data_IF_900350041436
#
_entry.id   IF_900350041436
#
_cell.length_a   1.000
_cell.length_b   1.000
_cell.length_c   1.000
_cell.angle_alpha   90.00
_cell.angle_beta   90.00
_cell.angle_gamma   90.00
#
_symmetry.space_group_name_H-M   'P 1'
#
loop_
_entity.id
_entity.type
_entity.pdbx_description
1 polymer ?
#
# COMPACT_ATOMS: atom_id res chain seq x y z
N UNK A 1 8.80 -9.17 -16.16
CA UNK A 1 8.76 -7.70 -15.11
C UNK A 1 10.41 -7.29 -14.79
N UNK A 2 11.19 -6.15 -15.76
CA UNK A 2 12.20 -6.22 -15.59
C UNK A 2 12.61 -4.96 -14.46
N UNK A 3 12.81 -5.36 -13.17
CA UNK A 3 12.97 -4.13 -12.38
C UNK A 3 14.44 -3.62 -13.15
N UNK A 4 14.20 -2.22 -12.95
CA UNK A 4 15.17 -1.66 -13.99
C UNK A 4 15.87 -1.07 -13.08
N UNK A 5 17.14 -1.72 -12.91
CA UNK A 5 18.69 -1.06 -12.31
C UNK A 5 18.81 -2.12 -10.79
N UNK A 6 19.88 -2.61 -10.57
CA UNK A 6 20.47 -2.97 -9.10
C UNK A 6 20.41 -2.56 -8.25
N UNK A 7 20.05 -1.20 -7.95
CA UNK A 7 19.88 -0.45 -7.49
C UNK A 7 18.94 -0.42 -6.18
N UNK A 8 19.44 0.13 -4.77
CA UNK A 8 18.91 -0.52 -3.71
C UNK A 8 17.25 0.09 -3.91
N UNK A 9 16.40 -0.40 -3.42
CA UNK A 9 15.04 -0.45 -3.50
C UNK A 9 14.85 0.49 -2.26
N UNK A 10 14.25 1.69 -2.76
CA UNK A 10 13.32 2.22 -1.51
C UNK A 10 12.33 2.38 -1.43
N UNK A 11 11.35 2.00 -1.03
CA UNK A 11 9.75 1.74 -0.72
C UNK A 11 9.12 3.04 -0.35
N UNK A 12 9.85 3.96 0.46
CA UNK A 12 9.26 4.80 1.12
C UNK A 12 9.16 6.19 -0.01
N UNK A 13 10.25 6.16 -0.68
CA UNK A 13 10.21 7.03 -1.82
C UNK A 13 9.15 7.03 -2.95
N UNK A 14 9.09 5.63 -3.55
CA UNK A 14 7.59 4.90 -4.53
C UNK A 14 6.92 5.25 -3.73
N UNK A 15 6.49 5.09 -2.91
CA UNK A 15 5.49 5.34 -2.04
C UNK A 15 5.11 6.95 -1.95
N UNK A 16 5.97 7.88 -1.71
CA UNK A 16 6.04 9.37 -2.21
C UNK A 16 5.69 9.52 -3.18
N UNK A 17 6.54 9.04 -4.13
CA UNK A 17 5.99 9.35 -5.76
C UNK A 17 4.98 9.38 -6.18
N UNK A 18 3.91 8.07 -5.96
CA UNK A 18 2.63 7.26 -6.25
C UNK A 18 1.50 8.19 -5.44
N UNK A 19 1.65 8.90 -4.53
CA UNK A 19 1.16 10.31 -3.73
C UNK A 19 0.72 11.33 -4.57
N UNK A 20 2.03 11.80 -5.02
CA UNK A 20 2.32 12.81 -5.68
C UNK A 20 1.70 13.30 -7.32
N UNK A 21 2.14 11.91 -7.40
CA UNK A 21 1.54 11.57 -9.28
C UNK A 21 0.10 10.89 -9.23
N UNK A 22 -0.62 10.49 -8.42
CA UNK A 22 -2.09 10.64 -8.07
C UNK A 22 -2.70 11.33 -8.04
N UNK A 23 -2.11 12.31 -6.62
CA UNK A 23 -2.94 13.83 -6.88
C UNK A 23 -2.81 14.83 -8.32
N UNK A 24 -1.74 14.60 -9.33
CA UNK A 24 -2.61 15.14 -10.56
C UNK A 24 -3.21 14.47 -11.34
N UNK A 25 -3.61 13.01 -11.06
CA UNK A 25 -4.49 12.37 -12.35
C UNK A 25 -5.99 12.62 -11.51
N UNK A 26 -6.06 12.85 -10.50
CA UNK A 26 -7.46 13.31 -9.73
C UNK A 26 -7.60 13.66 -8.41
N UNK A 27 -8.91 14.30 -7.78
CA UNK A 27 -8.51 14.82 -6.45
C UNK A 27 -8.96 13.66 -5.47
N UNK A 28 -8.01 12.62 -5.30
CA UNK A 28 -8.39 11.73 -4.14
C UNK A 28 -8.19 12.52 -2.68
N UNK A 29 -8.71 11.28 -2.06
CA UNK A 29 -9.58 11.85 -0.62
C UNK A 29 -8.49 10.53 0.16
N UNK A 30 -8.43 10.14 -0.35
CA UNK A 30 -7.89 8.31 0.34
C UNK A 30 -6.82 7.87 -0.55
N UNK A 31 -5.66 7.29 0.68
CA UNK A 31 -4.64 6.75 -0.23
C UNK A 31 -4.40 5.66 0.92
N UNK A 32 -4.20 4.33 0.00
CA UNK A 32 -3.78 2.82 -0.13
C UNK A 32 -2.83 2.94 -0.13
N UNK A 33 -1.33 2.39 0.77
CA UNK A 33 -0.61 2.33 0.19
C UNK A 33 -0.07 0.66 0.66
N UNK A 34 0.09 -0.50 -0.25
CA UNK A 34 -0.72 -2.05 -0.63
C UNK A 34 0.76 -2.38 -1.29
N UNK A 35 1.24 -3.37 -0.41
CA UNK A 35 2.36 -4.31 -1.16
C UNK A 35 1.67 -5.27 -2.05
N UNK A 36 2.64 -5.46 -3.17
CA UNK A 36 2.31 -6.60 -4.68
C UNK A 36 2.03 -7.80 -4.01
N UNK A 37 2.26 -7.78 -2.75
CA UNK A 37 2.78 -9.24 -2.48
C UNK A 37 1.62 -10.02 -1.33
N UNK A 38 0.94 -8.84 -0.84
CA UNK A 38 -0.31 -9.08 0.48
C UNK A 38 -1.98 -9.24 -0.41
N UNK A 39 -2.58 -10.26 -0.22
CA UNK A 39 -4.02 -10.17 -0.20
C UNK A 39 -4.81 -9.99 0.99
N UNK A 40 -5.85 -9.52 0.91
CA UNK A 40 -6.94 -9.83 1.51
C UNK A 40 -7.61 -11.38 1.90
N UNK A 41 -7.74 -11.50 2.99
CA UNK A 41 -8.14 -13.01 3.00
C UNK A 41 -9.55 -12.87 3.45
N UNK A 42 -10.53 -11.50 3.62
CA UNK A 42 -11.41 -11.11 4.22
C UNK A 42 -12.07 -10.49 3.25
N UNK A 43 -13.32 -10.15 2.78
CA UNK A 43 -14.02 -9.46 2.31
C UNK A 43 -14.55 -8.25 2.99
N UNK A 44 -14.60 -8.01 4.23
CA UNK A 44 -15.28 -7.34 4.93
C UNK A 44 -14.17 -6.06 4.77
N UNK A 45 -12.66 -6.46 4.86
CA UNK A 45 -11.45 -5.63 4.75
C UNK A 45 -11.23 -4.69 3.53
N UNK A 46 -12.08 -3.46 4.08
CA UNK A 46 -12.75 -2.16 2.88
C UNK A 46 -11.70 -1.58 2.68
N UNK A 47 -10.97 -1.63 1.23
CA UNK A 47 -9.95 -0.37 1.12
C UNK A 47 -10.44 0.76 1.08
N UNK A 48 -10.34 1.33 2.33
CA UNK A 48 -11.09 3.23 2.48
C UNK A 48 -10.37 3.54 3.89
N UNK A 49 -10.21 4.81 3.77
CA UNK A 49 -9.64 5.55 5.09
C UNK A 49 -10.35 6.27 6.00
N UNK A 50 -9.88 5.92 7.12
CA UNK A 50 -10.56 6.24 8.60
C UNK A 50 -10.51 7.26 9.09
N UNK A 51 -11.23 7.83 9.91
CA UNK A 51 -10.51 9.33 10.43
C UNK A 51 -9.17 9.26 11.21
N UNK A 52 -8.16 8.22 11.17
CA UNK A 52 -7.13 7.89 11.63
C UNK A 52 -6.39 7.35 10.68
N UNK A 53 -5.08 6.96 10.81
CA UNK A 53 -4.30 6.13 9.77
C UNK A 53 -4.74 5.07 10.47
N UNK A 54 -5.13 3.74 9.29
CA UNK A 54 -5.75 2.77 9.16
C UNK A 54 -4.14 1.67 9.28
N UNK A 55 -3.98 0.74 9.80
CA UNK A 55 -3.14 -0.33 9.79
C UNK A 55 -4.22 -1.62 9.29
N UNK A 56 -4.15 -1.52 7.76
CA UNK A 56 -5.01 -2.37 7.44
C UNK A 56 -4.54 -4.00 7.30
N UNK A 57 -2.64 -4.55 7.54
CA UNK A 57 -2.11 -6.02 7.09
C UNK A 57 -1.76 -5.57 8.15
N UNK A 58 -2.55 -5.96 9.06
CA UNK A 58 -2.28 -6.15 11.21
C UNK A 58 -1.75 -7.53 11.66
N UNK A 59 -2.28 -8.28 10.73
CA UNK A 59 -2.44 -9.98 10.86
C UNK A 59 -1.97 -10.28 9.40
N UNK A 60 -1.32 -11.44 9.82
CA UNK A 60 -0.85 -11.83 7.95
C UNK A 60 -0.34 -13.76 8.07
N UNK A 61 -0.46 -14.16 7.68
CA UNK A 61 -0.04 -15.73 7.30
C UNK A 61 1.24 -15.51 7.81
N UNK A 62 2.02 -14.81 7.45
CA UNK A 62 3.55 -15.36 7.26
C UNK A 62 3.80 -15.07 8.70
N UNK A 63 3.20 -14.51 10.00
CA UNK A 63 3.43 -14.53 10.52
C UNK A 63 2.59 -15.53 12.17
N UNK A 64 1.60 -16.38 10.66
CA UNK A 64 0.95 -17.15 11.93
C UNK A 64 -0.48 -16.06 12.19
N UNK A 65 -0.79 -15.08 11.88
CA UNK A 65 -1.90 -14.09 12.32
C UNK A 65 -1.31 -13.38 13.53
N UNK A 66 -0.14 -13.61 14.22
CA UNK A 66 -0.05 -13.02 16.07
C UNK A 66 0.84 -11.92 15.74
#
# INVERSE_FOLDING_TARGET
>A
MFQVKPDIFNKGALLNIGFREAVKAANYSCFIFHEVDLLPEDDRMIYGCENQPLHMTATIDKFNYS
#
